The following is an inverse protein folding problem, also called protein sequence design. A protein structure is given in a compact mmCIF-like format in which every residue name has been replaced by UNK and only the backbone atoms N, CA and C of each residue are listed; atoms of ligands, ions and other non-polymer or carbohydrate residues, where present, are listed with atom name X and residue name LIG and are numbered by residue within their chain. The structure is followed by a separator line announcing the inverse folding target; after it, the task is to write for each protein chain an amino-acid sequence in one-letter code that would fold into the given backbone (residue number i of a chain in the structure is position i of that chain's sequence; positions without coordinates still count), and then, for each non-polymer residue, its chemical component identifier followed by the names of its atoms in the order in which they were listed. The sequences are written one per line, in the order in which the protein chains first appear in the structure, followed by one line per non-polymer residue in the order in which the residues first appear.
data_IF_684063619599
#
_entry.id   IF_684063619599
#
_cell.length_a   1.000
_cell.length_b   1.000
_cell.length_c   1.000
_cell.angle_alpha   90.00
_cell.angle_beta   90.00
_cell.angle_gamma   90.00
#
_symmetry.space_group_name_H-M   'P 1'
#
loop_
_entity.id
_entity.type
_entity.pdbx_description
1 polymer ?
#
# COMPACT_ATOMS: atom_id res chain seq x y z
N UNK A 1 39.66 -32.73 -20.89
CA UNK A 1 39.04 -31.23 -21.36
C UNK A 1 37.51 -31.45 -21.81
N UNK A 2 36.62 -31.83 -22.00
CA UNK A 2 35.25 -32.06 -22.51
C UNK A 2 34.69 -31.52 -20.96
N UNK A 3 34.44 -32.70 -20.16
CA UNK A 3 34.05 -32.74 -19.01
C UNK A 3 33.98 -31.51 -17.98
N UNK A 4 35.28 -31.14 -17.81
CA UNK A 4 35.76 -30.02 -17.21
C UNK A 4 34.98 -28.43 -17.39
N UNK A 5 35.07 -28.61 -19.16
CA UNK A 5 34.51 -27.43 -19.49
C UNK A 5 32.93 -27.47 -19.34
N UNK A 6 32.10 -28.29 -19.81
CA UNK A 6 30.89 -29.00 -19.31
C UNK A 6 30.46 -28.45 -17.70
N UNK A 7 30.94 -29.13 -16.86
CA UNK A 7 31.10 -28.87 -15.62
C UNK A 7 31.16 -27.11 -15.28
N UNK A 8 31.87 -26.54 -15.78
CA UNK A 8 32.41 -25.39 -15.24
C UNK A 8 31.41 -24.09 -16.10
N UNK A 9 31.18 -24.52 -17.20
CA UNK A 9 29.77 -23.73 -18.17
C UNK A 9 28.48 -23.68 -16.86
N UNK A 10 28.43 -25.09 -16.81
CA UNK A 10 27.08 -25.60 -15.82
C UNK A 10 27.04 -24.38 -14.63
N UNK A 11 28.15 -24.55 -13.53
CA UNK A 11 28.63 -23.93 -12.28
C UNK A 11 28.62 -22.27 -12.78
N UNK A 12 29.36 -21.26 -13.77
CA UNK A 12 28.62 -19.96 -14.36
C UNK A 12 27.08 -20.16 -14.41
N UNK A 13 26.66 -20.88 -15.13
CA UNK A 13 24.87 -20.86 -15.39
C UNK A 13 24.30 -21.00 -13.91
N UNK A 14 24.89 -21.76 -13.13
CA UNK A 14 23.61 -21.73 -11.74
C UNK A 14 24.21 -20.91 -11.30
N UNK A 15 25.49 -20.27 -10.76
CA UNK A 15 25.73 -18.91 -10.07
C UNK A 15 25.38 -18.09 -10.58
N UNK A 16 25.32 -17.56 -12.12
CA UNK A 16 24.31 -16.43 -12.53
C UNK A 16 22.52 -16.37 -12.48
N UNK A 17 22.37 -18.09 -12.26
CA UNK A 17 21.10 -18.60 -12.03
C UNK A 17 20.63 -18.01 -10.53
N UNK A 18 21.15 -18.28 -9.50
CA UNK A 18 21.01 -18.08 -8.16
C UNK A 18 21.40 -16.43 -7.90
N UNK A 19 22.36 -15.41 -8.42
CA UNK A 19 22.70 -14.24 -8.55
C UNK A 19 21.57 -13.67 -8.99
N UNK A 20 20.50 -14.16 -10.03
CA UNK A 20 19.58 -13.34 -10.28
C UNK A 20 18.16 -13.32 -9.80
N UNK A 21 18.17 -14.87 -9.31
CA UNK A 21 17.17 -15.20 -8.24
C UNK A 21 17.13 -14.65 -7.12
N UNK A 22 18.32 -14.69 -6.41
CA UNK A 22 18.78 -13.63 -5.04
C UNK A 22 18.18 -11.97 -5.22
N UNK A 23 18.21 -11.54 -6.26
CA UNK A 23 18.44 -10.17 -6.64
C UNK A 23 16.33 -9.70 -6.32
N UNK A 24 16.16 -11.09 -7.59
CA UNK A 24 14.51 -10.99 -8.02
C UNK A 24 13.93 -11.33 -6.46
N UNK A 25 14.23 -12.09 -5.12
CA UNK A 25 13.76 -12.90 -4.09
C UNK A 25 13.89 -11.44 -3.34
N UNK A 26 15.40 -10.38 -2.72
CA UNK A 26 15.07 -9.05 -2.58
C UNK A 26 14.20 -8.40 -2.79
N UNK A 27 13.57 -7.71 -3.80
CA UNK A 27 12.99 -7.15 -4.69
C UNK A 27 12.08 -7.17 -4.40
N UNK A 28 11.07 -8.89 -4.54
CA UNK A 28 10.09 -9.15 -3.84
C UNK A 28 9.72 -8.73 -2.70
N UNK A 29 10.79 -8.83 -1.75
CA UNK A 29 10.80 -9.03 -0.31
C UNK A 29 10.60 -7.32 0.09
N UNK A 30 11.63 -6.47 -0.77
CA UNK A 30 11.39 -5.38 -0.37
C UNK A 30 9.67 -4.27 -0.80
N UNK A 31 9.65 -4.95 -1.87
CA UNK A 31 8.15 -4.39 -2.36
C UNK A 31 6.86 -4.96 -1.23
N UNK A 32 7.24 -6.38 -0.73
CA UNK A 32 5.82 -6.54 0.53
C UNK A 32 5.86 -5.85 1.69
N UNK A 33 7.25 -5.54 2.06
CA UNK A 33 7.92 -4.97 3.04
C UNK A 33 6.95 -3.41 2.46
N UNK A 34 7.27 -3.26 1.75
CA UNK A 34 6.49 -1.36 1.29
C UNK A 34 5.29 -1.58 0.87
N UNK A 35 4.47 -2.33 0.87
CA UNK A 35 2.98 -3.04 0.91
C UNK A 35 2.65 -2.38 2.16
N UNK A 36 2.99 -3.62 2.97
CA UNK A 36 2.99 -3.62 4.28
C UNK A 36 2.98 -2.36 5.55
N UNK A 37 4.10 -1.41 5.17
CA UNK A 37 4.38 -0.20 5.59
C UNK A 37 3.26 0.54 5.34
N UNK A 38 3.11 1.10 3.98
CA UNK A 38 2.21 1.78 3.34
C UNK A 38 0.80 1.23 4.22
N UNK A 39 0.29 -0.05 4.44
CA UNK A 39 -1.14 -0.71 5.45
C UNK A 39 -0.87 -0.19 6.42
N UNK A 40 0.24 0.09 7.23
CA UNK A 40 0.37 0.02 8.43
C UNK A 40 -0.01 1.59 8.99
N UNK A 41 0.36 2.70 7.66
CA UNK A 41 0.53 3.92 7.60
C UNK A 41 -1.23 4.32 7.46
N UNK A 42 -2.35 3.46 6.57
CA UNK A 42 -3.51 3.77 6.28
C UNK A 42 -4.15 3.43 7.61
N UNK A 43 -3.59 1.90 7.89
CA UNK A 43 -4.91 1.75 9.08
C UNK A 43 -4.21 2.88 10.74
N UNK A 44 -3.13 3.30 10.37
CA UNK A 44 -3.38 4.14 11.33
C UNK A 44 -3.95 5.68 11.68
N UNK A 45 -4.18 5.90 9.76
CA UNK A 45 -5.12 7.15 9.49
C UNK A 45 -6.54 6.59 10.00
N UNK A 46 -6.66 5.64 9.86
CA UNK A 46 -8.00 4.85 10.29
C UNK A 46 -8.47 4.90 12.25
N UNK A 47 -7.19 4.64 12.52
CA UNK A 47 -6.93 4.97 14.22
C UNK A 47 -7.26 6.06 14.48
N UNK A 48 -6.31 7.21 14.38
CA UNK A 48 -6.33 8.98 13.99
C UNK A 48 -7.86 9.24 13.73
N UNK A 49 -8.52 9.01 12.56
CA UNK A 49 -9.39 9.60 12.22
C UNK A 49 -10.43 9.11 13.26
N UNK A 50 -10.47 7.72 13.91
CA UNK A 50 -11.87 7.43 14.82
C UNK A 50 -11.32 8.37 16.07
N UNK A 51 -10.23 8.99 16.45
CA UNK A 51 -9.90 8.99 17.33
C UNK A 51 -10.42 10.57 17.24
N UNK A 52 -11.17 11.38 16.35
CA UNK A 52 -11.04 13.06 15.94
C UNK A 52 -9.58 13.56 15.56
N UNK A 53 -8.95 12.91 15.17
CA UNK A 53 -7.62 13.94 15.31
C UNK A 53 -7.06 13.54 14.18
N UNK A 54 -7.93 14.82 13.22
CA UNK A 54 -7.91 14.65 11.26
C UNK A 54 -6.81 14.95 11.16
N UNK A 55 -5.65 16.39 11.82
CA UNK A 55 -4.51 16.34 11.22
C UNK A 55 -3.43 15.29 10.92
N UNK A 56 -3.59 14.44 11.98
CA UNK A 56 -2.74 13.19 12.68
C UNK A 56 -3.25 12.40 11.27
N UNK A 57 -4.53 11.91 11.11
CA UNK A 57 -5.05 10.96 10.12
C UNK A 57 -4.86 11.38 8.37
N UNK A 58 -4.71 12.63 8.53
CA UNK A 58 -4.11 13.31 6.92
C UNK A 58 -2.47 13.20 6.92
N UNK A 59 -1.80 13.28 7.59
CA UNK A 59 -0.17 12.91 7.76
C UNK A 59 -0.37 11.60 7.22
N UNK A 60 -0.89 10.47 8.01
CA UNK A 60 -0.50 9.33 8.26
C UNK A 60 -1.05 9.10 6.24
N UNK A 61 -2.40 9.02 6.12
CA UNK A 61 -2.69 8.84 4.89
C UNK A 61 -1.58 9.37 3.41
N UNK A 62 -1.60 11.08 3.80
CA UNK A 62 -0.09 11.20 2.88
C UNK A 62 1.24 10.25 3.05
N UNK A 63 1.52 10.00 4.46
CA UNK A 63 2.55 8.94 4.28
C UNK A 63 2.40 7.13 3.57
N UNK A 64 1.11 6.71 3.97
CA UNK A 64 1.07 5.35 3.01
C UNK A 64 1.08 5.85 1.22
N UNK A 65 0.62 7.13 1.35
CA UNK A 65 0.82 7.40 -0.23
C UNK A 65 1.95 7.17 -1.59
N UNK A 66 2.99 7.85 -0.14
CA UNK A 66 4.09 8.27 -0.18
C UNK A 66 4.92 7.14 -0.42
N UNK A 67 4.63 6.19 0.47
CA UNK A 67 5.38 4.63 0.44
C UNK A 67 4.67 3.98 -1.08
N UNK A 68 3.37 4.02 -1.47
CA UNK A 68 2.86 3.20 -2.23
C UNK A 68 3.18 3.89 -3.63
N UNK A 69 3.68 4.98 -3.61
CA UNK A 69 4.34 5.84 -4.36
C UNK A 69 6.04 5.15 -4.84
N UNK A 70 6.35 5.37 -3.74
CA UNK A 70 8.00 4.82 -3.92
C UNK A 70 7.73 3.61 -4.76
N UNK A 71 7.24 2.64 -4.39
CA UNK A 71 7.58 1.03 -4.81
C UNK A 71 6.96 1.06 -6.39
N UNK A 72 5.79 2.35 -7.10
CA UNK A 72 5.93 2.46 -8.53
C UNK A 72 7.18 2.73 -9.49
N UNK A 73 8.84 2.04 -9.03
CA UNK A 73 9.42 2.33 -9.81
C UNK A 73 9.02 1.30 -11.05
N UNK A 74 9.07 2.36 -12.01
CA UNK A 74 9.36 1.31 -13.35
C UNK A 74 9.95 -0.02 -13.89
N UNK A 75 9.69 -0.96 -13.38
CA UNK A 75 10.15 -2.48 -13.68
C UNK A 75 9.73 -2.85 -15.26
N UNK A 76 10.88 -2.69 -15.93
CA UNK A 76 10.39 -3.89 -17.26
C UNK A 76 9.20 -5.23 -17.17
N UNK A 77 9.06 -5.36 -15.99
CA UNK A 77 7.98 -6.43 -15.61
C UNK A 77 7.22 -6.30 -14.29
N UNK A 78 6.29 -6.20 -14.54
CA UNK A 78 5.14 -6.10 -13.41
C UNK A 78 4.82 -7.42 -11.93
N UNK A 79 5.71 -8.28 -12.51
CA UNK A 79 6.15 -9.75 -12.03
C UNK A 79 6.41 -9.42 -10.63
N UNK A 80 7.39 -8.64 -10.36
CA UNK A 80 7.84 -8.70 -8.71
C UNK A 80 6.51 -8.35 -7.97
N UNK A 81 5.92 -7.13 -8.20
CA UNK A 81 4.51 -6.63 -7.56
C UNK A 81 3.68 -7.59 -7.21
N UNK A 82 3.07 -8.51 -8.33
CA UNK A 82 2.39 -9.26 -8.43
C UNK A 82 2.28 -10.51 -7.30
N UNK A 83 3.91 -11.09 -6.91
CA UNK A 83 4.14 -11.80 -6.32
C UNK A 83 4.23 -11.31 -5.06
N UNK A 84 4.68 -10.21 -4.62
CA UNK A 84 4.52 -9.45 -3.18
C UNK A 84 3.44 -9.06 -2.93
N UNK A 85 2.14 -8.97 -4.03
CA UNK A 85 0.98 -8.76 -3.48
C UNK A 85 0.31 -9.97 -3.61
N UNK A 86 0.53 -11.20 -3.87
CA UNK A 86 0.16 -12.33 -3.50
C UNK A 86 0.71 -13.10 -2.34
N UNK A 87 1.96 -12.71 -2.25
CA UNK A 87 2.53 -13.15 -0.87
C UNK A 87 1.78 -12.10 0.14
N UNK A 88 0.82 -11.08 0.19
CA UNK A 88 0.04 -10.31 1.44
C UNK A 88 -1.17 -10.72 1.15
N UNK A 89 -2.00 -11.13 0.01
CA UNK A 89 -3.02 -11.43 -0.43
C UNK A 89 -3.63 -12.43 0.37
N UNK A 90 -2.76 -13.53 1.31
CA UNK A 90 -3.36 -14.35 2.63
C UNK A 90 -4.09 -13.40 3.56
N UNK A 91 -4.12 -12.37 3.64
CA UNK A 91 -4.71 -11.18 4.26
C UNK A 91 -5.71 -10.13 3.80
N UNK A 92 -6.44 -10.63 3.33
CA UNK A 92 -8.08 -10.01 3.04
C UNK A 92 -7.70 -8.95 1.51
N UNK A 93 -8.99 -9.06 0.82
CA UNK A 93 -8.92 -8.62 -0.87
C UNK A 93 -8.87 -7.12 -0.97
N UNK A 94 -8.79 -6.35 -0.15
CA UNK A 94 -10.00 -5.09 -0.13
C UNK A 94 -8.79 -3.93 0.38
N UNK A 95 -7.10 -4.16 0.79
CA UNK A 95 -7.17 -2.90 1.43
C UNK A 95 -6.10 -2.16 0.66
N UNK A 96 -5.50 -2.54 -0.40
CA UNK A 96 -3.71 -2.13 -1.21
C UNK A 96 -4.41 -2.05 -2.95
N UNK A 97 -5.44 -1.01 -3.10
CA UNK A 97 -5.88 -0.27 -4.42
C UNK A 97 -4.94 1.00 -3.85
N UNK A 98 -3.31 1.77 -4.43
CA UNK A 98 -3.06 2.97 -4.44
C UNK A 98 -4.25 4.05 -5.07
N UNK A 99 -5.00 3.88 -5.45
CA UNK A 99 -5.85 4.93 -5.97
C UNK A 99 -7.55 4.73 -4.75
N UNK A 100 -7.50 3.90 -3.71
CA UNK A 100 -8.01 4.04 -2.78
C UNK A 100 -7.52 4.86 -1.21
N UNK A 101 -6.02 5.00 -1.31
CA UNK A 101 -5.37 5.84 0.08
C UNK A 101 -5.55 6.75 -0.94
N UNK A 102 -5.03 7.42 -2.20
CA UNK A 102 -5.32 8.73 -2.97
C UNK A 102 -6.05 9.19 -2.51
N UNK A 103 -7.59 8.94 -2.33
CA UNK A 103 -8.88 9.26 -2.43
C UNK A 103 -9.16 9.72 -0.61
N UNK A 104 -8.77 8.80 -0.49
CA UNK A 104 -8.71 8.60 1.24
C UNK A 104 -8.18 9.68 1.75
N UNK A 105 -6.73 10.46 1.39
CA UNK A 105 -6.23 11.13 1.74
C UNK A 105 -6.58 12.56 1.23
N UNK A 106 -7.38 12.89 0.34
CA UNK A 106 -8.04 14.19 -0.19
C UNK A 106 -8.54 14.02 0.66
N UNK A 107 -9.89 13.45 1.08
CA UNK A 107 -10.90 13.76 1.57
C UNK A 107 -10.30 13.98 3.16
N UNK A 108 -9.28 13.43 3.57
CA UNK A 108 -8.52 14.15 4.98
C UNK A 108 -7.99 15.58 4.92
N UNK A 109 -7.83 15.49 3.87
CA UNK A 109 -7.12 16.95 3.53
C UNK A 109 -8.15 18.38 3.58
N UNK A 110 -9.02 17.41 2.60
CA UNK A 110 -10.35 18.53 2.70
C UNK A 110 -10.90 18.83 4.01
N UNK A 111 -11.15 17.74 4.65
CA UNK A 111 -11.89 18.33 6.09
C UNK A 111 -10.64 18.70 7.24
N UNK A 112 -9.72 19.22 6.80
CA UNK A 112 -8.94 20.11 7.59
C UNK A 112 -8.62 21.25 7.10
N UNK A 113 -9.52 21.63 5.75
CA UNK A 113 -9.45 22.69 5.37
C UNK A 113 -8.32 23.09 4.49
N UNK A 114 -6.91 21.99 4.21
CA UNK A 114 -6.11 21.96 3.17
C UNK A 114 -6.68 21.75 2.07
N UNK A 115 -7.65 22.85 0.77
CA UNK A 115 -8.39 22.60 -0.33
C UNK A 115 -7.06 22.23 -1.20
N UNK A 116 -6.20 22.71 -0.98
CA UNK A 116 -4.99 22.60 -1.71
C UNK A 116 -4.04 21.63 -2.11
N UNK A 117 -3.47 20.68 -0.89
CA UNK A 117 -3.29 19.31 -0.95
C UNK A 117 -4.68 18.77 -1.49
N UNK A 118 -5.81 18.43 -0.91
CA UNK A 118 -6.70 18.16 -1.24
C UNK A 118 -7.00 17.74 -2.75
N UNK A 119 -7.24 19.25 -3.09
CA UNK A 119 -7.36 19.27 -4.94
C UNK A 119 -5.92 18.18 -5.82
N UNK A 120 -4.53 18.57 -5.28
CA UNK A 120 -3.92 18.10 -5.97
C UNK A 120 -4.14 16.25 -6.18
N UNK A 121 -4.77 15.12 -4.78
CA UNK A 121 -5.15 13.96 -4.75
C UNK A 121 -6.21 13.92 -5.82
N UNK A 122 -7.56 14.91 -5.60
CA UNK A 122 -8.56 14.57 -6.61
C UNK A 122 -8.08 14.80 -7.93
N UNK A 123 -7.49 15.38 -8.01
CA UNK A 123 -6.62 15.66 -9.90
C UNK A 123 -6.53 14.16 -10.24
N UNK A 124 -5.80 13.59 -9.55
CA UNK A 124 -5.83 11.97 -9.73
C UNK A 124 -6.54 11.17 -10.84
N UNK A 125 -8.13 11.79 -10.35
CA UNK A 125 -9.49 10.95 -10.48
C UNK A 125 -10.09 11.83 -11.68
N UNK A 126 -9.39 12.84 -12.16
CA UNK A 126 -10.34 13.39 -13.23
C UNK A 126 -10.58 12.32 -14.19
N UNK A 127 -9.84 11.33 -14.58
CA UNK A 127 -10.56 10.75 -15.88
C UNK A 127 -11.32 9.55 -15.74
N UNK A 128 -11.79 9.55 -14.38
CA UNK A 128 -13.03 8.79 -13.52
C UNK A 128 -14.04 9.61 -13.99
N UNK A 129 -15.12 8.42 -13.96
CA UNK A 129 -16.32 9.21 -13.91
C UNK A 129 -17.13 9.50 -12.59
N UNK A 130 -16.26 9.49 -11.42
CA UNK A 130 -16.80 9.74 -10.34
C UNK A 130 -16.95 10.71 -9.78
N UNK A 131 -17.90 11.35 -9.56
CA UNK A 131 -17.94 12.54 -8.88
C UNK A 131 -17.18 13.28 -7.55
N UNK A 132 -16.76 14.05 -7.05
CA UNK A 132 -15.54 14.27 -5.95
C UNK A 132 -16.77 14.12 -4.56
N UNK A 133 -17.97 14.55 -4.71
CA UNK A 133 -18.74 13.95 -3.76
C UNK A 133 -18.86 12.33 -3.28
N UNK A 134 -19.11 12.10 -4.43
CA UNK A 134 -19.18 10.42 -4.19
C UNK A 134 -17.53 9.57 -3.66
N UNK A 135 -16.82 10.39 -4.35
CA UNK A 135 -15.38 10.29 -3.64
C UNK A 135 -15.12 10.45 -2.13
N UNK A 136 -16.04 11.31 -1.81
CA UNK A 136 -15.95 11.57 -0.25
C UNK A 136 -16.93 10.62 0.26
N UNK A 137 -17.69 10.36 0.16
CA UNK A 137 -18.95 9.61 0.39
C UNK A 137 -18.42 8.39 0.67
N UNK A 138 -17.41 7.65 -0.35
CA UNK A 138 -16.93 6.47 -0.10
C UNK A 138 -15.61 6.43 0.79
N UNK A 139 -14.87 7.51 0.59
CA UNK A 139 -13.76 7.64 1.78
C UNK A 139 -14.13 7.57 3.21
N UNK A 140 -15.21 8.08 3.66
CA UNK A 140 -15.98 8.70 4.60
C UNK A 140 -16.74 6.71 5.50
N UNK A 141 -17.23 6.31 4.03
CA UNK A 141 -18.15 4.88 4.67
C UNK A 141 -16.63 4.37 4.80
N UNK A 142 -15.37 4.03 4.38
CA UNK A 142 -14.41 3.16 4.62
C UNK A 142 -13.72 3.71 5.87
N UNK A 143 -13.34 4.68 6.04
CA UNK A 143 -12.93 5.42 7.19
C UNK A 143 -13.95 4.93 8.73
N UNK A 144 -15.20 5.26 8.59
CA UNK A 144 -16.39 4.62 9.68
C UNK A 144 -16.15 3.06 9.69
N UNK A 145 -16.10 2.80 8.42
CA UNK A 145 -16.83 0.80 8.81
C UNK A 145 -14.97 0.42 9.19
N UNK A 146 -14.38 1.02 8.68
CA UNK A 146 -12.91 0.66 9.07
C UNK A 146 -12.25 0.81 10.67
N UNK A 147 -13.12 1.72 11.39
CA UNK A 147 -12.99 2.42 12.86
C UNK A 147 -13.71 1.00 13.15
N UNK A 148 -15.02 1.12 12.94
CA UNK A 148 -16.18 0.29 13.39
C UNK A 148 -15.52 -1.09 13.53
N UNK A 149 -14.86 -1.57 12.62
CA UNK A 149 -14.27 -2.98 12.90
C UNK A 149 -13.01 -3.03 13.67
N UNK A 150 -12.22 -2.28 13.43
CA UNK A 150 -11.25 -2.40 14.65
C UNK A 150 -11.78 -2.06 16.19
N UNK A 151 -12.58 -1.01 16.73
CA UNK A 151 -13.30 -1.11 17.68
C UNK A 151 -13.91 -2.21 18.04
N UNK A 152 -13.97 -2.97 16.72
CA UNK A 152 -15.05 -4.60 17.48
C UNK A 152 -14.49 -5.54 17.68
N UNK A 153 -13.06 -5.43 17.23
CA UNK A 153 -12.08 -6.61 17.07
C UNK A 153 -10.97 -6.32 18.29
N UNK A 154 -10.93 -4.65 19.55
CA UNK A 154 -10.10 -4.88 20.39
C UNK A 154 -10.59 -5.50 21.41
N UNK A 155 -9.83 -6.43 22.37
CA UNK A 155 -10.42 -7.13 23.75
C UNK A 155 -11.24 -5.94 24.57
N UNK A 156 -13.12 -6.27 24.09
CA UNK A 156 -13.49 -5.65 25.53
C UNK A 156 -12.46 -6.20 26.94
N UNK A 157 -12.00 -5.92 27.33
CA UNK A 157 -11.02 -5.67 28.43
C UNK A 157 -12.30 -6.14 29.65
N UNK A 158 -12.80 -7.26 30.04
CA UNK A 158 -13.44 -7.06 30.54
C UNK A 158 -13.34 -6.55 32.39
N UNK A 159 -14.07 -5.53 32.38
CA UNK A 159 -14.55 -4.87 33.93
C UNK A 159 -14.65 -5.98 34.71
N UNK A 160 -13.80 -6.45 35.30
CA UNK A 160 -13.93 -6.89 36.72
C UNK A 160 -13.69 -6.09 37.83
#
# INVERSE_FOLDING_TARGET
MKTFLLLFAGFLLGTTAMGALDRYASRVYAEAMAMQSAQVMTDNAVHAYGEGKLEQAAAFAQASNAIALISRQPWDVDWPFQVARWTLDGRDKTRLDANYNAYLTAYLFSNIGDSKTADAYYKLFERTPWTRERLDASAKRYLDTSWQAIRESEPQEKSK
#
